data_IF_996911096070
#
_entry.id   IF_996911096070
#
_cell.length_a   1.000
_cell.length_b   1.000
_cell.length_c   1.000
_cell.angle_alpha   90.00
_cell.angle_beta   90.00
_cell.angle_gamma   90.00
#
_symmetry.space_group_name_H-M   'P 1'
#
loop_
_entity.id
_entity.type
_entity.pdbx_description
1 polymer ?
#
# COMPACT_ATOMS: atom_id res chain seq x y z
N UNK A 1 36.53 16.61 -27.45
CA UNK A 1 36.30 16.27 -26.27
C UNK A 1 35.07 15.42 -25.82
N UNK A 2 34.69 13.86 -25.72
CA UNK A 2 33.58 13.55 -25.62
C UNK A 2 33.75 13.71 -24.15
N UNK A 3 32.68 14.38 -23.48
CA UNK A 3 32.34 14.75 -21.88
C UNK A 3 31.22 13.44 -21.97
N UNK A 4 32.20 12.58 -21.01
CA UNK A 4 31.37 11.25 -20.77
C UNK A 4 30.70 11.82 -19.47
N UNK A 5 29.14 12.31 -20.14
CA UNK A 5 28.18 12.09 -19.01
C UNK A 5 28.00 10.95 -18.33
N UNK A 6 28.95 10.46 -17.16
CA UNK A 6 28.69 9.45 -16.06
C UNK A 6 26.65 9.32 -15.94
N UNK A 7 26.06 8.05 -16.35
CA UNK A 7 24.91 8.43 -15.83
C UNK A 7 24.47 7.42 -14.21
N UNK A 8 23.95 8.76 -13.77
CA UNK A 8 23.93 8.62 -12.52
C UNK A 8 22.97 7.78 -11.67
N UNK A 9 22.93 7.64 -10.89
CA UNK A 9 21.47 6.48 -10.20
C UNK A 9 20.60 6.57 -9.86
N UNK A 10 19.43 5.98 -10.25
CA UNK A 10 18.28 6.03 -10.22
C UNK A 10 17.38 5.06 -9.15
N UNK A 11 17.28 5.49 -8.06
CA UNK A 11 16.17 5.29 -7.01
C UNK A 11 14.49 4.80 -7.92
N UNK A 12 14.12 3.73 -7.54
CA UNK A 12 12.65 3.68 -8.85
C UNK A 12 12.04 2.97 -7.57
N UNK A 13 10.67 3.28 -7.31
CA UNK A 13 9.75 2.74 -6.09
C UNK A 13 8.66 2.60 -7.21
N UNK A 14 8.61 1.32 -7.71
CA UNK A 14 6.87 0.41 -8.34
C UNK A 14 6.23 0.19 -7.73
N UNK A 15 5.00 0.72 -7.97
CA UNK A 15 3.67 0.23 -7.10
C UNK A 15 2.60 -0.45 -7.62
N UNK A 16 2.50 -1.55 -7.88
CA UNK A 16 1.44 -2.17 -8.87
C UNK A 16 0.46 -2.25 -8.00
N UNK A 17 -1.25 -1.83 -8.26
CA UNK A 17 -2.20 -1.58 -7.44
C UNK A 17 -3.00 -3.11 -7.78
N UNK A 18 -2.31 -4.35 -7.36
CA UNK A 18 -3.12 -5.73 -7.58
C UNK A 18 -3.86 -6.44 -6.81
N UNK A 19 -4.77 -6.56 -6.49
CA UNK A 19 -5.27 -7.75 -5.63
C UNK A 19 -4.76 -9.39 -5.69
N UNK A 20 -4.01 -10.10 -5.17
CA UNK A 20 -4.02 -11.81 -5.32
C UNK A 20 -4.79 -12.48 -4.44
N UNK A 21 -4.73 -14.18 -4.56
CA UNK A 21 -5.27 -14.44 -3.84
C UNK A 21 -4.22 -15.21 -2.67
N UNK A 22 -4.85 -15.71 -1.34
CA UNK A 22 -4.18 -15.98 -0.44
C UNK A 22 -3.56 -17.50 -0.77
N UNK A 23 -1.44 -17.07 -0.81
CA UNK A 23 -0.73 -17.46 -0.66
C UNK A 23 -0.25 -17.37 -2.31
N UNK A 24 -0.78 -16.62 -2.90
CA UNK A 24 -0.01 -15.92 -4.25
C UNK A 24 0.64 -14.96 -3.73
N UNK A 25 1.72 -14.42 -4.69
CA UNK A 25 2.55 -13.54 -4.93
C UNK A 25 3.35 -13.05 -5.82
N UNK A 26 3.23 -11.76 -6.00
CA UNK A 26 3.57 -10.90 -7.06
C UNK A 26 5.07 -10.60 -7.18
N UNK A 27 6.37 -11.03 -8.69
CA UNK A 27 7.35 -11.12 -8.80
C UNK A 27 7.21 -9.88 -10.13
N UNK A 28 8.68 -9.48 -10.05
CA UNK A 28 9.14 -8.88 -11.35
C UNK A 28 10.44 -9.23 -12.37
N UNK A 29 9.85 -9.58 -13.74
CA UNK A 29 11.19 -10.08 -14.34
C UNK A 29 11.31 -8.62 -15.46
N UNK A 30 12.30 -8.41 -15.82
CA UNK A 30 13.07 -7.45 -16.58
C UNK A 30 14.16 -7.43 -17.32
N UNK A 31 14.92 -6.80 -18.32
CA UNK A 31 16.29 -6.12 -19.18
C UNK A 31 16.96 -6.47 -18.42
N UNK A 32 17.28 -5.58 -17.16
CA UNK A 32 18.41 -5.06 -16.52
C UNK A 32 19.02 -6.43 -15.64
N UNK A 33 20.26 -6.44 -14.71
CA UNK A 33 20.59 -7.12 -14.26
C UNK A 33 19.62 -7.08 -13.13
N UNK A 34 19.41 -5.86 -12.23
CA UNK A 34 18.73 -5.76 -11.07
C UNK A 34 17.33 -6.06 -10.86
N UNK A 35 16.55 -6.39 -12.79
CA UNK A 35 15.47 -7.13 -12.79
C UNK A 35 15.36 -8.49 -12.79
N UNK A 36 16.78 -8.67 -12.84
CA UNK A 36 17.06 -10.41 -13.03
C UNK A 36 17.37 -10.88 -14.91
N UNK A 37 17.09 -9.72 -15.28
CA UNK A 37 17.71 -10.31 -17.08
C UNK A 37 16.75 -11.34 -17.60
N UNK A 38 15.56 -11.60 -17.01
CA UNK A 38 14.43 -12.19 -17.95
C UNK A 38 14.70 -13.56 -17.39
N UNK A 39 15.36 -14.23 -16.24
CA UNK A 39 15.31 -15.28 -15.43
C UNK A 39 15.24 -15.15 -13.88
N UNK A 40 15.68 -14.24 -13.23
CA UNK A 40 15.30 -14.16 -11.73
C UNK A 40 14.64 -13.58 -11.65
N UNK A 41 14.08 -14.08 -10.60
CA UNK A 41 12.68 -13.60 -10.22
C UNK A 41 12.55 -12.65 -9.12
N UNK A 42 12.16 -11.20 -9.19
CA UNK A 42 12.51 -9.77 -8.16
C UNK A 42 11.45 -10.02 -7.21
N UNK A 43 11.26 -10.21 -6.50
CA UNK A 43 9.79 -10.41 -5.29
C UNK A 43 9.32 -8.58 -5.34
N UNK A 44 8.05 -8.80 -4.98
CA UNK A 44 7.54 -7.50 -4.41
C UNK A 44 7.33 -7.45 -3.20
N UNK A 45 6.68 -7.02 -1.98
CA UNK A 45 6.41 -6.82 -0.91
C UNK A 45 5.21 -6.24 -0.87
N UNK A 46 3.81 -7.18 0.01
CA UNK A 46 2.74 -6.53 -0.06
C UNK A 46 2.59 -5.08 0.92
N UNK A 47 1.61 -4.16 0.37
CA UNK A 47 1.40 -3.31 1.45
C UNK A 47 0.19 -2.65 1.58
N UNK A 48 -0.48 -2.05 2.54
CA UNK A 48 -2.32 -1.74 2.29
C UNK A 48 -2.35 -1.43 0.83
N UNK A 49 -1.52 -0.34 0.30
CA UNK A 49 -1.57 0.63 -0.86
C UNK A 49 -1.30 -0.51 -2.43
N UNK A 50 -0.53 -1.62 -1.71
CA UNK A 50 -0.73 -2.77 -3.20
C UNK A 50 0.93 -3.45 -2.65
N UNK A 51 1.38 -3.94 -4.33
CA UNK A 51 2.61 -4.28 -3.78
C UNK A 51 3.73 -3.65 -4.30
N UNK A 52 4.79 -3.60 -4.07
CA UNK A 52 5.82 -2.39 -3.88
C UNK A 52 6.94 -2.90 -4.24
N UNK A 53 7.74 -2.36 -5.20
CA UNK A 53 9.37 -2.69 -5.33
C UNK A 53 10.10 -1.69 -5.79
N UNK A 54 11.26 -1.45 -5.17
CA UNK A 54 12.18 -0.16 -4.70
C UNK A 54 13.37 -0.90 -5.31
N UNK A 55 14.04 -0.32 -6.48
CA UNK A 55 15.57 -0.84 -6.85
C UNK A 55 16.36 0.33 -7.13
N UNK A 56 17.97 0.23 -7.38
CA UNK A 56 18.56 1.08 -7.92
C UNK A 56 19.29 0.68 -9.07
N UNK A 57 18.84 1.56 -10.24
CA UNK A 57 18.90 1.58 -11.77
C UNK A 57 20.12 2.51 -12.13
N UNK A 58 20.76 2.27 -13.21
CA UNK A 58 21.60 3.12 -14.12
C UNK A 58 20.32 4.00 -14.41
N UNK A 59 21.08 5.50 -14.67
CA UNK A 59 20.30 6.57 -15.02
C UNK A 59 20.46 6.47 -16.92
N UNK A 60 19.94 7.34 -17.02
CA UNK A 60 19.65 7.48 -18.63
C UNK A 60 19.70 6.02 -19.54
N UNK A 61 19.01 5.34 -18.99
CA UNK A 61 18.76 4.13 -19.76
C UNK A 61 17.38 3.35 -19.87
N UNK A 62 16.98 2.76 -20.92
CA UNK A 62 15.25 2.35 -20.98
C UNK A 62 15.71 0.66 -20.73
N UNK A 63 14.54 0.45 -19.36
CA UNK A 63 13.96 -0.38 -19.05
C UNK A 63 12.82 -1.17 -19.43
N UNK A 64 12.98 -2.75 -19.78
CA UNK A 64 11.98 -3.54 -19.72
C UNK A 64 11.52 -3.97 -18.69
N UNK A 65 10.12 -4.48 -18.34
CA UNK A 65 9.71 -5.19 -17.35
C UNK A 65 8.10 -5.69 -17.46
N UNK A 66 7.59 -7.09 -16.57
CA UNK A 66 6.68 -7.22 -16.66
C UNK A 66 6.26 -8.01 -15.36
N UNK A 67 5.15 -7.73 -14.62
CA UNK A 67 4.89 -8.30 -13.61
C UNK A 67 4.32 -9.64 -13.74
N UNK A 68 4.72 -10.83 -12.67
CA UNK A 68 4.03 -12.26 -12.76
C UNK A 68 3.52 -12.48 -11.24
N UNK A 69 2.70 -12.92 -11.33
CA UNK A 69 2.14 -13.82 -10.29
C UNK A 69 2.29 -15.26 -10.16
N UNK A 70 2.64 -15.45 -8.87
CA UNK A 70 3.50 -17.05 -8.61
C UNK A 70 2.73 -17.62 -7.30
N UNK A 71 1.52 -18.39 -7.89
CA UNK A 71 0.40 -19.51 -7.41
C UNK A 71 1.24 -19.89 -6.96
N UNK A 72 0.22 -20.86 -5.88
CA UNK A 72 0.95 -21.73 -4.66
C UNK A 72 1.40 -23.20 -5.10
N UNK A 73 0.96 -23.17 -6.13
CA UNK A 73 1.60 -24.85 -6.99
C UNK A 73 2.94 -24.28 -7.81
N UNK A 74 3.29 -23.15 -7.67
CA UNK A 74 4.31 -22.11 -8.34
C UNK A 74 4.09 -22.10 -10.07
N UNK A 75 2.87 -22.37 -10.27
CA UNK A 75 2.40 -21.83 -11.62
C UNK A 75 2.46 -20.55 -11.71
N UNK A 76 3.06 -19.96 -12.99
CA UNK A 76 3.38 -18.46 -12.92
C UNK A 76 2.51 -17.85 -13.86
N UNK A 77 1.97 -16.94 -13.58
CA UNK A 77 0.49 -16.28 -14.78
C UNK A 77 0.97 -14.85 -14.86
N UNK A 78 1.44 -14.39 -16.26
CA UNK A 78 2.60 -13.35 -16.93
C UNK A 78 1.36 -12.09 -16.75
N UNK A 79 1.42 -10.71 -16.56
CA UNK A 79 0.91 -9.90 -17.31
C UNK A 79 0.55 -10.04 -18.77
N UNK A 80 -0.79 -10.32 -19.12
CA UNK A 80 -0.71 -9.80 -20.69
C UNK A 80 0.05 -8.92 -21.32
N UNK A 81 -0.42 -8.87 -22.68
CA UNK A 81 -0.18 -7.78 -23.40
C UNK A 81 1.48 -7.64 -23.61
N UNK A 82 1.92 -6.59 -23.86
CA UNK A 82 3.72 -6.14 -24.35
C UNK A 82 4.25 -5.96 -23.21
N UNK A 83 5.85 -6.10 -22.86
CA UNK A 83 6.48 -5.65 -22.26
C UNK A 83 6.37 -4.29 -21.95
N UNK A 84 5.98 -3.43 -20.85
CA UNK A 84 6.72 -2.13 -20.07
C UNK A 84 7.78 -1.98 -20.34
N UNK A 85 7.96 -0.67 -20.98
CA UNK A 85 9.17 -0.02 -21.08
C UNK A 85 9.10 1.50 -20.55
N UNK A 86 10.28 1.87 -19.77
CA UNK A 86 10.29 2.87 -18.49
C UNK A 86 11.62 3.41 -19.41
N UNK A 87 11.66 4.88 -19.25
CA UNK A 87 12.40 5.43 -19.95
C UNK A 87 13.41 6.35 -18.55
N UNK A 88 14.59 5.91 -18.09
CA UNK A 88 14.37 6.01 -17.05
C UNK A 88 15.56 7.37 -16.86
N UNK A 89 15.38 8.72 -15.74
CA UNK A 89 16.12 9.97 -16.13
C UNK A 89 17.75 9.62 -15.97
N UNK A 90 18.38 10.90 -16.16
CA UNK A 90 20.04 10.89 -15.65
C UNK A 90 20.28 10.68 -13.93
N UNK A 91 19.20 10.47 -13.15
CA UNK A 91 19.38 10.24 -11.89
C UNK A 91 18.53 10.63 -10.74
N UNK A 92 18.30 10.39 -9.59
CA UNK A 92 17.17 10.87 -8.54
C UNK A 92 16.49 10.17 -8.14
N UNK A 93 15.27 10.39 -7.33
CA UNK A 93 14.41 9.15 -6.62
C UNK A 93 13.15 9.30 -7.33
N UNK A 94 11.99 8.09 -7.89
CA UNK A 94 11.04 8.62 -8.62
C UNK A 94 9.93 7.15 -8.17
N UNK A 95 9.31 7.44 -8.69
CA UNK A 95 7.86 7.07 -7.84
C UNK A 95 6.98 6.40 -9.23
N UNK A 96 6.18 4.83 -9.32
CA UNK A 96 5.52 4.60 -10.81
C UNK A 96 4.61 3.75 -10.05
N UNK A 97 3.51 4.26 -10.33
CA UNK A 97 2.02 3.58 -10.10
C UNK A 97 1.84 2.83 -11.34
N UNK A 98 1.10 1.33 -10.95
CA UNK A 98 0.84 0.41 -12.45
C UNK A 98 -0.54 -0.10 -11.89
N UNK A 99 -1.22 -0.10 -13.00
CA UNK A 99 -2.51 -1.59 -12.82
C UNK A 99 -2.31 -2.85 -13.30
N UNK A 100 -2.67 -3.51 -13.23
CA UNK A 100 -2.37 -4.96 -13.45
C UNK A 100 -2.99 -5.20 -15.38
N UNK A 101 -2.02 -5.69 -16.13
CA UNK A 101 -2.75 -5.63 -17.85
C UNK A 101 -2.93 -4.17 -18.42
N UNK A 102 -2.58 -2.88 -17.82
CA UNK A 102 -2.47 -1.93 -18.14
C UNK A 102 -1.06 -1.37 -19.18
N UNK A 103 -0.49 -2.22 -20.05
CA UNK A 103 0.62 -1.91 -20.44
C UNK A 103 1.12 -0.83 -21.15
N UNK A 104 -0.18 -0.12 -21.78
CA UNK A 104 -0.22 0.71 -23.30
C UNK A 104 -0.64 1.57 -22.27
N UNK A 105 -0.58 2.44 -21.16
CA UNK A 105 -0.64 3.56 -20.62
C UNK A 105 0.69 3.86 -20.39
N UNK A 106 0.93 5.16 -20.54
CA UNK A 106 2.06 6.18 -20.37
C UNK A 106 2.33 5.81 -18.48
N UNK A 107 3.21 5.58 -18.37
CA UNK A 107 3.80 4.97 -17.24
C UNK A 107 4.31 6.41 -16.53
N UNK A 108 3.48 7.46 -15.73
CA UNK A 108 4.41 8.96 -15.10
C UNK A 108 5.26 8.35 -14.05
N UNK A 109 6.40 8.82 -14.27
CA UNK A 109 7.51 8.81 -13.67
C UNK A 109 6.92 9.97 -12.37
N UNK A 110 6.89 9.93 -11.05
CA UNK A 110 6.75 10.93 -10.41
C UNK A 110 8.20 10.84 -9.90
N UNK A 111 8.69 12.39 -9.27
CA UNK A 111 10.07 12.82 -8.39
C UNK A 111 9.19 12.10 -7.16
N UNK A 112 10.24 11.44 -6.06
CA UNK A 112 9.93 11.58 -5.07
C UNK A 112 11.34 12.07 -4.39
N UNK A 113 10.71 13.89 -4.03
CA UNK A 113 11.21 14.19 -3.48
C UNK A 113 12.20 13.76 -1.72
N UNK A 114 13.09 13.86 -2.25
CA UNK A 114 13.89 13.01 -0.73
C UNK A 114 13.80 13.75 -0.03
N UNK A 115 12.89 14.32 0.90
CA UNK A 115 12.99 14.88 2.33
C UNK A 115 14.30 14.69 3.29
N UNK A 116 15.70 16.01 2.78
CA UNK A 116 16.70 15.72 3.32
C UNK A 116 16.30 16.71 4.42
N UNK A 117 15.99 16.29 5.93
CA UNK A 117 16.74 17.33 6.75
C UNK A 117 17.05 15.78 7.66
N UNK A 118 18.60 16.88 7.34
CA UNK A 118 19.01 15.92 8.60
C UNK A 118 19.16 16.99 9.77
N UNK A 119 18.35 16.41 10.90
CA UNK A 119 18.81 17.16 12.23
C UNK A 119 20.08 16.76 12.71
N UNK A 120 21.27 17.22 12.31
CA UNK A 120 22.49 17.55 13.44
C UNK A 120 21.90 17.59 14.61
N UNK A 121 21.56 16.44 15.70
CA UNK A 121 21.49 16.74 17.36
C UNK A 121 23.37 16.40 17.73
N UNK A 122 23.64 17.74 17.85
CA UNK A 122 25.18 17.82 18.30
C UNK A 122 25.08 17.77 20.00
N UNK A 123 26.42 17.19 20.31
CA UNK A 123 26.70 17.07 21.92
C UNK A 123 26.07 18.23 22.51
N UNK A 124 26.28 18.21 24.33
CA UNK A 124 26.97 17.12 25.15
C UNK A 124 26.17 17.85 26.53
N UNK A 125 25.83 16.75 27.81
CA UNK A 125 26.24 17.00 28.76
C UNK A 125 26.87 15.86 29.70
N UNK A 126 27.97 15.59 29.93
CA UNK A 126 28.12 14.88 31.24
C UNK A 126 27.59 15.34 32.70
N UNK A 127 27.57 14.15 33.73
CA UNK A 127 27.98 13.82 35.07
C UNK A 127 27.47 13.09 35.67
N UNK A 128 28.05 12.28 36.33
CA UNK A 128 28.24 11.55 38.03
C UNK A 128 27.38 9.94 38.34
N UNK A 129 28.20 9.04 38.14
CA UNK A 129 27.83 7.99 38.75
C UNK A 129 27.19 8.02 39.99
N UNK A 130 26.60 7.44 40.15
CA UNK A 130 26.38 6.33 41.37
C UNK A 130 24.81 5.16 42.19
N UNK A 131 25.23 4.18 42.19
CA UNK A 131 24.12 3.26 42.97
C UNK A 131 22.89 4.00 43.39
N UNK A 132 21.68 3.62 43.44
CA UNK A 132 20.77 2.61 44.72
C UNK A 132 19.75 2.41 44.11
N UNK A 133 19.32 1.28 44.26
CA UNK A 133 18.01 0.13 44.25
C UNK A 133 16.92 1.17 45.20
N UNK A 134 16.11 1.36 44.59
CA UNK A 134 14.42 1.10 44.93
C UNK A 134 13.55 1.57 44.01
N UNK A 135 12.41 -0.15 43.86
CA UNK A 135 11.36 0.68 43.52
C UNK A 135 9.98 1.20 43.76
N UNK A 136 9.45 2.00 42.05
CA UNK A 136 8.51 3.03 42.20
C UNK A 136 7.88 2.14 41.20
N UNK A 137 6.43 2.22 41.29
CA UNK A 137 5.85 1.75 39.78
C UNK A 137 4.92 2.95 39.43
N UNK A 138 5.87 3.47 37.99
CA UNK A 138 4.88 5.14 37.71
C UNK A 138 3.44 4.24 36.93
N UNK A 139 2.52 5.08 37.54
CA UNK A 139 1.26 5.01 36.85
C UNK A 139 1.65 5.97 36.05
N UNK A 140 0.96 5.38 34.80
CA UNK A 140 0.56 5.35 33.64
C UNK A 140 -0.09 6.90 33.54
N UNK A 141 0.26 7.78 33.32
CA UNK A 141 -0.90 8.72 33.33
C UNK A 141 -1.39 8.60 32.11
N UNK A 142 -2.80 8.29 31.92
CA UNK A 142 -3.62 8.47 30.56
C UNK A 142 -3.73 9.90 30.70
N UNK A 143 -3.96 10.30 29.06
CA UNK A 143 -4.15 11.34 28.64
C UNK A 143 -5.41 11.94 29.01
N UNK A 144 -5.78 13.69 29.02
CA UNK A 144 -6.77 14.10 29.50
C UNK A 144 -7.81 13.68 28.12
N UNK A 145 -8.03 13.32 27.06
CA UNK A 145 -8.48 13.16 26.00
C UNK A 145 -9.93 12.42 25.87
N UNK A 146 -9.30 11.06 26.98
CA UNK A 146 -10.09 10.09 27.49
C UNK A 146 -11.93 10.87 28.29
N UNK A 147 -11.58 12.07 28.53
CA UNK A 147 -12.99 12.43 29.66
C UNK A 147 -14.05 12.67 28.88
N UNK A 148 -14.09 13.00 27.00
CA UNK A 148 -15.36 13.38 26.48
C UNK A 148 -16.06 11.64 25.79
N UNK A 149 -15.24 10.85 25.79
CA UNK A 149 -16.18 9.61 25.02
C UNK A 149 -17.34 9.90 26.00
N UNK A 150 -18.33 10.04 25.09
CA UNK A 150 -19.83 10.16 25.28
C UNK A 150 -20.70 8.58 25.02
N UNK A 151 -19.82 8.32 24.89
CA UNK A 151 -20.04 6.24 24.53
C UNK A 151 -21.06 5.63 25.48
N UNK A 152 -22.32 5.03 25.35
CA UNK A 152 -22.68 4.30 26.55
C UNK A 152 -21.47 3.21 26.52
N UNK A 153 -21.97 2.78 27.81
CA UNK A 153 -21.12 1.35 28.36
C UNK A 153 -21.10 0.27 27.39
N UNK A 154 -20.23 -0.35 27.24
CA UNK A 154 -19.91 -1.37 26.26
C UNK A 154 -20.51 -2.67 26.92
N UNK A 155 -22.01 -3.03 26.79
CA UNK A 155 -22.67 -4.22 27.05
C UNK A 155 -22.92 -5.05 25.71
N UNK A 156 -21.94 -6.22 26.24
CA UNK A 156 -21.82 -7.60 25.52
C UNK A 156 -23.12 -8.51 26.00
N UNK A 157 -23.80 -8.70 24.73
CA UNK A 157 -24.87 -9.31 24.11
C UNK A 157 -24.65 -10.68 24.68
N UNK A 158 -25.49 -11.38 25.95
CA UNK A 158 -25.93 -12.31 26.36
C UNK A 158 -26.57 -13.23 25.28
N UNK A 159 -26.53 -14.12 25.00
CA UNK A 159 -27.37 -15.20 24.61
C UNK A 159 -28.46 -14.88 22.85
N UNK A 160 -28.51 -15.64 22.46
CA UNK A 160 -29.21 -16.02 21.28
C UNK A 160 -29.93 -15.86 20.92
N UNK A 161 -30.32 -14.42 21.33
CA UNK A 161 -31.83 -13.51 20.82
C UNK A 161 -31.94 -13.05 19.62
N UNK A 162 -31.59 -13.85 18.39
CA UNK A 162 -31.68 -13.62 17.64
C UNK A 162 -32.84 -13.56 16.50
N UNK A 163 -33.21 -14.94 17.44
CA UNK A 163 -34.29 -15.35 16.04
C UNK A 163 -35.83 -15.20 15.59
N UNK A 164 -36.46 -14.34 17.26
CA UNK A 164 -37.43 -13.73 16.78
C UNK A 164 -37.51 -12.31 16.34
N UNK A 165 -36.29 -11.26 16.25
CA UNK A 165 -36.74 -10.13 15.50
C UNK A 165 -35.90 -9.97 14.06
N UNK A 166 -35.49 -11.13 13.28
CA UNK A 166 -34.91 -11.39 12.21
C UNK A 166 -35.94 -11.51 11.28
N UNK A 167 -37.38 -11.72 11.41
CA UNK A 167 -38.33 -11.99 10.64
C UNK A 167 -39.05 -11.01 11.00
N UNK A 168 -38.78 -9.87 11.27
CA UNK A 168 -39.48 -8.73 11.71
C UNK A 168 -39.16 -7.52 10.97
N UNK A 169 -38.06 -7.11 9.98
CA UNK A 169 -36.83 -6.46 9.77
C UNK A 169 -37.11 -6.23 8.23
N UNK A 170 -38.49 -5.22 8.17
CA UNK A 170 -38.78 -4.56 6.80
C UNK A 170 -37.21 -3.55 6.61
N UNK A 171 -37.13 -3.86 5.43
CA UNK A 171 -36.81 -2.70 4.43
C UNK A 171 -37.49 -1.69 3.97
N UNK A 172 -37.55 -0.62 5.26
CA UNK A 172 -38.63 0.63 5.26
C UNK A 172 -37.54 1.63 4.75
N UNK A 173 -37.48 2.58 3.87
CA UNK A 173 -36.92 3.69 3.34
C UNK A 173 -37.86 4.80 3.16
N UNK A 174 -39.12 4.60 3.66
CA UNK A 174 -39.77 5.75 3.02
C UNK A 174 -39.88 7.02 3.68
N UNK A 175 -38.93 7.28 4.37
CA UNK A 175 -38.32 8.53 5.12
C UNK A 175 -36.68 8.78 4.61
N UNK A 176 -36.55 8.68 3.69
CA UNK A 176 -35.19 8.44 2.88
C UNK A 176 -35.29 9.73 1.71
N UNK A 177 -34.74 10.97 1.57
CA UNK A 177 -34.50 11.60 0.12
C UNK A 177 -33.36 11.83 -0.42
N UNK A 178 -33.02 12.51 -1.62
CA UNK A 178 -31.95 12.78 -1.84
C UNK A 178 -30.95 11.79 -2.61
N UNK A 179 -29.87 11.94 -1.99
CA UNK A 179 -28.48 11.20 -1.91
C UNK A 179 -28.44 9.85 -1.34
N UNK A 180 -29.01 9.99 -0.35
CA UNK A 180 -28.97 8.95 0.71
C UNK A 180 -29.87 7.83 0.08
N UNK A 181 -31.38 8.51 -0.11
CA UNK A 181 -32.05 7.49 -0.76
C UNK A 181 -31.44 6.67 -2.09
N UNK A 182 -30.64 7.53 -3.11
CA UNK A 182 -29.98 6.81 -4.25
C UNK A 182 -28.97 5.68 -3.61
N UNK A 183 -28.09 6.03 -2.47
CA UNK A 183 -27.30 5.46 -1.85
C UNK A 183 -27.82 3.30 -1.39
N UNK A 184 -28.93 4.01 -0.66
CA UNK A 184 -29.82 2.78 0.03
C UNK A 184 -30.40 2.14 -0.96
N UNK A 185 -30.99 2.76 -2.15
CA UNK A 185 -31.83 1.95 -3.00
C UNK A 185 -30.47 0.97 -4.29
N UNK A 186 -29.36 1.42 -4.32
CA UNK A 186 -28.22 0.78 -4.58
C UNK A 186 -27.81 -0.74 -3.90
N UNK A 187 -28.44 -0.65 -2.27
CA UNK A 187 -28.30 -1.82 -1.75
C UNK A 187 -28.73 -3.21 -1.55
N UNK A 188 -29.96 -2.52 -2.54
CA UNK A 188 -31.08 -3.82 -2.06
C UNK A 188 -30.35 -4.71 -3.19
N UNK A 189 -30.11 -4.37 -4.98
CA UNK A 189 -29.48 -4.98 -5.36
C UNK A 189 -28.33 -5.68 -5.69
N UNK A 190 -27.24 -4.92 -3.95
CA UNK A 190 -26.45 -5.20 -4.17
C UNK A 190 -25.84 -6.43 -3.39
N UNK A 191 -25.44 -7.79 -4.22
CA UNK A 191 -25.22 -9.03 -3.51
C UNK A 191 -24.26 -9.03 -2.19
N UNK A 192 -23.48 -7.84 -2.40
CA UNK A 192 -22.25 -7.88 -1.11
C UNK A 192 -21.83 -6.44 -1.67
N UNK A 193 -20.75 -5.52 -0.61
CA UNK A 193 -20.60 -4.41 -0.45
C UNK A 193 -20.06 -3.80 -1.23
N UNK A 194 -18.77 -4.46 -2.04
CA UNK A 194 -17.54 -4.54 -2.61
C UNK A 194 -18.28 -3.50 -4.13
N UNK A 195 -19.49 -4.58 -4.84
CA UNK A 195 -20.16 -3.41 -5.93
C UNK A 195 -21.27 -2.06 -5.48
N UNK A 196 -20.92 -1.59 -4.52
CA UNK A 196 -21.51 -0.33 -4.01
C UNK A 196 -20.13 0.72 -4.96
N UNK A 197 -19.26 0.33 -4.85
CA UNK A 197 -18.26 1.56 -5.02
C UNK A 197 -17.92 1.82 -6.44
N UNK A 198 -19.04 0.58 -7.50
CA UNK A 198 -18.28 1.10 -8.93
C UNK A 198 -19.40 1.82 -10.01
N UNK A 199 -20.45 2.36 -8.75
CA UNK A 199 -21.39 3.72 -9.47
C UNK A 199 -21.26 4.97 -8.86
N UNK A 200 -19.93 5.31 -8.45
CA UNK A 200 -19.52 6.62 -8.73
C UNK A 200 -18.11 6.55 -9.38
#
# INVERSE_FOLDING_TARGET
MGTRTGSGKVKLSILLKHQVKFGEHVVMLGSTKELGSWKKNVPMNWTENGWVCKLELRGDESIEYKFVIVKRDKSMTWEGANNRVLKLPKGGSFGVVCLWNATGEAVDLLPLDSEKDEVEFDHMDEIGSADVDSASVLEVQTSPFVEQWQGRSVSFMRSNEHRNQETERRWDTSGLEGLARKLVEGDRNARNWWQKVLLF
#
